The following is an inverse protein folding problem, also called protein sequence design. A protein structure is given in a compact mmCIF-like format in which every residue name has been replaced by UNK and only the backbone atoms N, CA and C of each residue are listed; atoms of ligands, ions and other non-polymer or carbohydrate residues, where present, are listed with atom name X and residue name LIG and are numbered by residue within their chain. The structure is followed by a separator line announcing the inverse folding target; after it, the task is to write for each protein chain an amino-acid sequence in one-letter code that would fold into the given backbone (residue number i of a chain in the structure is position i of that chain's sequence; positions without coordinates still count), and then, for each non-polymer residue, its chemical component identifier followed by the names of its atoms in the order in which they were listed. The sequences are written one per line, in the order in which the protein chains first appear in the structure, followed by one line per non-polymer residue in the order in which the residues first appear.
data_IF_640083041431
#
_entry.id   IF_640083041431
#
_cell.length_a   1.000
_cell.length_b   1.000
_cell.length_c   1.000
_cell.angle_alpha   90.00
_cell.angle_beta   90.00
_cell.angle_gamma   90.00
#
_symmetry.space_group_name_H-M   'P 1'
#
loop_
_entity.id
_entity.type
_entity.pdbx_description
1 polymer ?
#
# COMPACT_ATOMS: atom_id res chain seq x y z
N UNK A 1 -36.38 36.63 -18.97
CA UNK A 1 -34.69 36.73 -18.44
C UNK A 1 -34.49 35.21 -18.08
N UNK A 2 -33.47 34.64 -18.76
CA UNK A 2 -32.79 33.24 -18.51
C UNK A 2 -31.88 32.97 -17.57
N UNK A 3 -31.92 32.71 -16.15
CA UNK A 3 -30.67 32.42 -15.29
C UNK A 3 -29.76 32.07 -15.91
N UNK A 4 -28.63 32.30 -15.95
CA UNK A 4 -26.99 32.04 -16.44
C UNK A 4 -26.97 30.55 -15.84
N UNK A 5 -26.86 29.75 -16.50
CA UNK A 5 -26.25 28.11 -16.13
C UNK A 5 -25.03 28.38 -15.72
N UNK A 6 -24.26 28.32 -14.61
CA UNK A 6 -23.26 27.77 -14.10
C UNK A 6 -22.54 26.68 -15.08
N UNK A 7 -21.73 26.22 -16.03
CA UNK A 7 -21.33 25.11 -16.22
C UNK A 7 -19.79 24.58 -15.53
N UNK A 8 -19.78 23.29 -15.21
CA UNK A 8 -19.20 22.18 -14.26
C UNK A 8 -17.81 22.39 -14.10
N UNK A 9 -17.37 23.20 -15.37
CA UNK A 9 -15.89 23.95 -15.35
C UNK A 9 -15.66 25.48 -14.52
N UNK A 10 -16.48 26.11 -14.30
CA UNK A 10 -16.61 26.75 -13.64
C UNK A 10 -16.38 26.91 -11.81
N UNK A 11 -16.89 26.20 -11.62
CA UNK A 11 -17.28 25.53 -9.94
C UNK A 11 -15.95 25.01 -9.25
N UNK A 12 -14.70 24.62 -10.33
CA UNK A 12 -13.64 23.82 -10.14
C UNK A 12 -12.83 24.66 -9.80
N UNK A 13 -12.60 25.92 -10.73
CA UNK A 13 -11.79 27.22 -10.19
C UNK A 13 -12.23 27.39 -8.49
N UNK A 14 -13.36 27.77 -8.45
CA UNK A 14 -13.91 28.37 -7.24
C UNK A 14 -12.92 27.62 -5.99
N UNK A 15 -12.80 26.25 -6.12
CA UNK A 15 -11.97 25.94 -4.67
C UNK A 15 -10.50 26.22 -4.84
N UNK A 16 -9.72 26.80 -5.80
CA UNK A 16 -8.21 27.00 -5.59
C UNK A 16 -8.25 28.23 -4.59
N UNK A 17 -8.75 28.97 -4.44
CA UNK A 17 -9.25 30.78 -4.14
C UNK A 17 -8.30 30.32 -2.21
N UNK A 18 -8.28 29.13 -1.43
CA UNK A 18 -7.92 28.78 -0.55
C UNK A 18 -6.53 28.33 -0.14
N UNK A 19 -6.23 28.34 -0.62
CA UNK A 19 -4.48 27.70 -0.79
C UNK A 19 -3.96 28.40 0.97
N UNK A 20 -4.17 27.96 2.18
CA UNK A 20 -3.79 28.54 3.38
C UNK A 20 -2.29 27.46 3.40
N UNK A 21 -0.95 28.65 3.61
CA UNK A 21 0.30 28.27 3.92
C UNK A 21 0.52 26.88 4.93
N UNK A 22 0.64 25.60 4.92
CA UNK A 22 0.75 25.11 5.91
C UNK A 22 2.20 25.29 6.35
N UNK A 23 1.72 25.06 8.04
CA UNK A 23 2.75 25.91 8.59
C UNK A 23 3.12 24.44 9.91
N UNK A 24 2.30 23.23 9.83
CA UNK A 24 2.33 22.44 10.18
C UNK A 24 1.82 21.25 9.79
N UNK A 25 2.30 20.02 9.74
CA UNK A 25 1.37 18.67 9.27
C UNK A 25 0.97 17.87 10.38
N UNK A 26 -0.01 17.22 10.62
CA UNK A 26 -0.57 16.27 11.42
C UNK A 26 0.63 15.35 10.55
N UNK A 27 0.96 13.73 11.51
CA UNK A 27 1.83 12.80 11.77
C UNK A 27 0.62 11.91 11.84
N UNK A 28 0.31 11.39 10.82
CA UNK A 28 -0.36 10.14 11.19
C UNK A 28 0.19 8.94 11.74
N UNK A 29 -0.12 8.44 13.20
CA UNK A 29 0.05 7.92 13.83
C UNK A 29 0.63 5.96 13.19
N UNK A 30 -0.37 5.70 12.22
CA UNK A 30 0.12 4.61 11.29
C UNK A 30 1.08 4.40 10.71
N UNK A 31 1.55 6.00 10.07
CA UNK A 31 2.61 6.63 9.10
C UNK A 31 3.82 6.02 9.70
N UNK A 32 3.53 7.06 10.81
CA UNK A 32 4.73 6.87 11.70
C UNK A 32 5.81 5.59 12.35
N UNK A 33 4.64 4.48 12.51
CA UNK A 33 5.37 3.17 12.74
C UNK A 33 5.60 2.25 11.67
N UNK A 34 4.77 2.47 10.21
CA UNK A 34 5.88 2.07 9.56
C UNK A 34 6.71 2.98 8.82
N UNK A 35 7.08 4.31 8.62
CA UNK A 35 8.45 5.05 8.38
C UNK A 35 9.31 4.35 9.31
N UNK A 36 8.88 4.43 10.69
CA UNK A 36 10.47 3.91 11.77
C UNK A 36 10.31 2.57 11.42
N UNK A 37 9.47 1.47 11.12
CA UNK A 37 10.01 0.25 10.60
C UNK A 37 10.72 0.10 9.40
N UNK A 38 10.28 1.06 8.48
CA UNK A 38 11.81 0.85 7.21
C UNK A 38 12.86 1.66 7.48
N UNK A 39 13.20 3.01 8.82
CA UNK A 39 14.35 3.23 8.97
C UNK A 39 14.78 1.77 9.70
N UNK A 40 14.48 1.19 10.53
CA UNK A 40 14.73 -0.21 11.61
C UNK A 40 15.64 -1.02 10.49
N UNK A 41 14.93 -1.36 8.97
CA UNK A 41 15.32 -2.09 8.16
C UNK A 41 16.38 -1.19 7.07
N UNK A 42 16.88 -0.12 7.48
CA UNK A 42 17.71 0.86 6.80
C UNK A 42 17.55 1.73 5.52
N UNK A 43 16.06 1.73 5.43
CA UNK A 43 15.71 2.60 4.33
C UNK A 43 14.93 4.08 5.35
N UNK A 44 15.32 5.03 4.39
CA UNK A 44 14.93 6.39 4.37
C UNK A 44 13.86 6.61 3.26
N UNK A 45 12.85 6.99 3.67
CA UNK A 45 11.15 7.52 3.03
C UNK A 45 11.23 8.85 2.29
N UNK A 46 11.31 9.28 1.12
CA UNK A 46 11.07 10.95 1.05
C UNK A 46 9.63 10.80 -0.35
N UNK A 47 8.93 11.72 0.52
CA UNK A 47 8.27 12.16 -1.13
C UNK A 47 8.91 12.69 -2.14
N UNK A 48 8.52 12.16 -3.42
CA UNK A 48 8.84 12.40 -4.99
C UNK A 48 7.65 13.07 -5.54
N UNK A 49 7.54 13.90 -5.71
CA UNK A 49 6.05 14.57 -7.07
C UNK A 49 6.03 13.69 -8.36
N UNK A 50 7.43 13.23 -8.90
CA UNK A 50 7.57 13.11 -10.15
C UNK A 50 7.46 11.40 -10.07
N UNK A 51 6.91 10.79 -9.12
CA UNK A 51 7.31 9.50 -9.66
C UNK A 51 5.71 8.91 -8.70
N UNK A 52 6.04 7.71 -8.62
CA UNK A 52 4.66 6.81 -8.05
C UNK A 52 5.13 5.87 -6.76
N UNK A 53 6.36 5.48 -7.10
CA UNK A 53 7.28 4.77 -6.41
C UNK A 53 8.09 4.45 -6.94
N UNK A 54 9.54 4.53 -6.21
CA UNK A 54 11.01 4.34 -6.58
C UNK A 54 11.63 3.82 -5.19
N UNK A 55 12.96 3.04 -5.71
CA UNK A 55 14.14 2.55 -4.90
C UNK A 55 15.21 2.95 -5.70
N UNK A 56 16.11 3.51 -4.94
CA UNK A 56 18.06 3.63 -5.48
C UNK A 56 18.76 2.30 -5.56
N UNK A 57 18.09 1.54 -4.51
CA UNK A 57 18.70 -0.02 -3.79
C UNK A 57 19.81 0.48 -2.75
N UNK A 58 19.97 1.21 -2.50
CA UNK A 58 20.92 2.37 -1.52
C UNK A 58 20.32 2.32 -0.29
N UNK A 59 18.98 2.32 0.08
CA UNK A 59 18.54 2.81 1.16
C UNK A 59 17.67 3.82 1.43
N UNK A 60 17.20 4.86 -0.01
CA UNK A 60 16.05 5.50 -0.42
C UNK A 60 15.11 5.27 -0.85
N UNK A 61 13.38 5.01 -0.23
CA UNK A 61 12.73 4.56 -0.84
C UNK A 61 11.80 6.24 -0.99
N UNK A 62 11.74 6.36 -2.57
CA UNK A 62 10.84 7.77 -2.99
C UNK A 62 9.42 7.05 -3.28
N UNK A 63 8.42 7.72 -2.63
CA UNK A 63 6.76 7.74 -2.67
C UNK A 63 6.28 8.89 -2.98
N UNK A 64 4.98 8.79 -3.71
CA UNK A 64 4.92 10.03 -4.02
C UNK A 64 3.89 10.70 -3.38
N UNK A 65 3.61 12.38 -3.05
CA UNK A 65 2.78 12.62 -2.58
C UNK A 65 1.60 12.37 -2.61
N UNK A 66 0.36 11.56 -1.50
CA UNK A 66 -1.03 11.56 -1.59
C UNK A 66 -1.50 12.42 -2.42
N UNK A 67 -1.94 13.61 -2.81
CA UNK A 67 -2.11 14.10 -4.10
C UNK A 67 -1.83 13.37 -5.52
N UNK A 68 -1.06 12.93 -5.72
CA UNK A 68 -0.33 11.76 -7.12
C UNK A 68 -0.74 10.54 -6.98
N UNK A 69 -1.12 9.94 -5.33
CA UNK A 69 -1.83 8.45 -5.27
C UNK A 69 -3.41 8.25 -5.47
N UNK A 70 -3.81 7.49 -6.09
CA UNK A 70 -5.02 6.60 -5.92
C UNK A 70 -5.53 6.98 -4.54
N UNK A 71 -6.87 7.41 -4.89
CA UNK A 71 -7.76 7.82 -3.59
C UNK A 71 -7.63 6.82 -2.44
N UNK A 72 -7.27 5.74 -2.62
CA UNK A 72 -7.13 4.85 -1.33
C UNK A 72 -5.61 4.35 -1.16
N UNK A 73 -4.58 4.82 -1.57
CA UNK A 73 -3.30 5.18 -0.80
C UNK A 73 -3.41 5.57 -0.12
N UNK A 74 -2.04 4.93 0.59
CA UNK A 74 -1.92 5.46 2.24
C UNK A 74 -0.30 4.53 1.88
N UNK A 75 0.43 5.57 3.52
CA UNK A 75 1.58 5.67 3.07
C UNK A 75 2.11 4.25 3.54
N UNK A 76 1.27 3.64 4.47
CA UNK A 76 1.79 1.92 5.08
C UNK A 76 1.84 1.01 4.24
N UNK A 77 0.18 1.04 3.49
CA UNK A 77 -0.05 0.36 2.52
C UNK A 77 1.58 0.33 1.44
N UNK A 78 1.84 1.21 0.95
CA UNK A 78 2.80 1.76 0.08
C UNK A 78 4.17 1.47 0.32
N UNK A 79 4.65 1.71 1.72
CA UNK A 79 5.78 0.94 2.56
C UNK A 79 6.08 -0.72 2.34
N UNK A 80 4.56 -1.04 2.88
CA UNK A 80 4.23 -2.70 2.97
C UNK A 80 4.57 -3.28 1.66
N UNK A 81 4.24 -2.73 0.71
CA UNK A 81 4.51 -3.23 -0.96
C UNK A 81 5.11 -3.20 -1.54
N UNK A 82 6.20 -1.97 -1.11
CA UNK A 82 7.61 -1.99 -1.59
C UNK A 82 8.60 -3.04 -1.05
N UNK A 83 8.54 -2.89 0.50
CA UNK A 83 9.05 -4.05 1.25
C UNK A 83 8.90 -5.70 0.67
N UNK A 84 7.73 -5.77 0.21
CA UNK A 84 7.22 -7.17 -0.29
C UNK A 84 7.84 -7.19 -2.04
N UNK A 85 8.16 -6.31 -2.61
CA UNK A 85 9.01 -6.24 -3.55
C UNK A 85 10.69 -6.63 -3.11
N UNK A 86 10.89 -5.87 -2.50
CA UNK A 86 12.43 -6.19 -1.87
C UNK A 86 12.45 -7.76 -1.40
N UNK A 87 12.30 -8.01 -0.46
CA UNK A 87 11.95 -9.17 -0.25
C UNK A 87 11.99 -10.44 -0.85
N UNK A 88 10.75 -10.43 -2.37
CA UNK A 88 10.35 -11.24 -3.34
C UNK A 88 11.46 -11.05 -3.91
N UNK A 89 12.16 -10.11 -4.79
CA UNK A 89 13.06 -10.20 -5.50
C UNK A 89 14.51 -10.93 -5.15
N UNK A 90 14.64 -10.93 -4.02
CA UNK A 90 15.60 -11.91 -3.29
C UNK A 90 17.16 -10.77 -3.44
N UNK A 91 18.04 -11.69 -2.60
CA UNK A 91 19.49 -10.80 -2.38
C UNK A 91 20.34 -10.34 -3.66
N UNK A 92 19.76 -11.32 -5.10
CA UNK A 92 20.78 -10.68 -5.85
C UNK A 92 20.24 -9.49 -6.84
N UNK A 93 19.27 -9.04 -6.29
CA UNK A 93 18.75 -7.62 -6.88
C UNK A 93 18.47 -6.30 -5.53
N UNK A 94 18.90 -6.85 -4.35
CA UNK A 94 18.88 -6.26 -2.95
C UNK A 94 19.47 -4.53 -3.43
N UNK A 95 20.45 -4.39 -3.92
CA UNK A 95 21.08 -3.19 -4.13
C UNK A 95 21.06 -2.44 -5.57
N UNK A 96 19.84 -3.49 -6.81
CA UNK A 96 19.41 -2.69 -7.89
C UNK A 96 18.60 -1.52 -7.41
N UNK A 97 18.08 -0.78 -8.65
CA UNK A 97 17.04 -0.07 -8.75
C UNK A 97 16.01 -0.73 -8.82
N UNK A 98 14.90 -0.11 -8.20
CA UNK A 98 13.60 -0.97 -7.75
C UNK A 98 13.86 -2.05 -7.66
N UNK A 99 15.05 -2.37 -6.80
CA UNK A 99 15.03 -4.15 -6.60
C UNK A 99 15.20 -5.02 -7.41
N UNK A 100 15.52 -4.52 -8.90
CA UNK A 100 15.64 -5.19 -10.16
C UNK A 100 14.12 -5.25 -10.77
N UNK A 101 12.95 -4.94 -10.27
CA UNK A 101 11.74 -5.01 -10.43
C UNK A 101 11.32 -3.94 -12.09
N UNK A 102 11.24 -4.25 -13.51
CA UNK A 102 11.17 -3.62 -14.24
C UNK A 102 9.63 -4.07 -14.40
N UNK A 103 8.71 -2.79 -14.93
CA UNK A 103 7.01 -2.14 -15.11
C UNK A 103 7.04 -2.69 -16.33
N UNK A 104 8.14 -3.02 -17.29
CA UNK A 104 8.00 -2.87 -18.21
C UNK A 104 7.79 -4.63 -19.37
N UNK A 105 7.77 -5.06 -18.82
CA UNK A 105 7.31 -6.43 -18.49
C UNK A 105 6.28 -7.12 -18.69
N UNK A 106 5.09 -7.62 -19.56
CA UNK A 106 3.74 -7.50 -20.04
C UNK A 106 3.79 -9.04 -18.84
N UNK A 107 2.62 -8.35 -17.58
CA UNK A 107 2.23 -9.49 -16.34
C UNK A 107 3.77 -9.85 -15.68
N UNK A 108 4.44 -9.30 -15.15
CA UNK A 108 5.87 -9.71 -14.52
C UNK A 108 4.82 -10.72 -13.04
N UNK A 109 5.14 -11.74 -13.46
CA UNK A 109 4.55 -12.80 -12.58
C UNK A 109 5.15 -12.84 -10.74
N UNK A 110 6.30 -11.85 -10.85
CA UNK A 110 7.10 -11.33 -9.47
C UNK A 110 6.37 -10.51 -8.82
N UNK A 111 5.28 -9.34 -9.64
CA UNK A 111 4.46 -8.98 -8.96
C UNK A 111 3.41 -9.30 -8.61
N UNK A 112 2.83 -10.86 -8.66
CA UNK A 112 1.81 -11.69 -8.12
C UNK A 112 2.23 -12.23 -6.76
N UNK A 113 3.50 -12.44 -6.96
CA UNK A 113 4.37 -13.12 -6.12
C UNK A 113 4.14 -12.17 -4.97
N UNK A 114 4.70 -10.94 -5.14
CA UNK A 114 4.66 -9.67 -4.36
C UNK A 114 3.08 -9.73 -3.24
N UNK A 115 2.19 -9.42 -3.90
CA UNK A 115 1.19 -9.40 -3.66
C UNK A 115 0.32 -10.49 -2.71
N UNK A 116 0.95 -12.03 -3.08
CA UNK A 116 0.67 -13.03 -2.62
C UNK A 116 1.40 -12.64 -0.85
N UNK A 117 2.69 -12.22 -0.83
CA UNK A 117 3.20 -12.30 0.42
C UNK A 117 3.10 -11.14 0.90
N UNK A 118 2.61 -10.20 0.67
CA UNK A 118 1.14 -9.06 0.94
C UNK A 118 0.47 -9.52 1.64
N UNK A 119 -0.43 -10.14 1.16
CA UNK A 119 -1.79 -11.01 1.43
C UNK A 119 -1.11 -11.65 2.86
N UNK A 120 -0.41 -12.35 2.68
CA UNK A 120 0.72 -13.43 4.06
C UNK A 120 0.57 -12.33 5.03
N UNK A 121 1.43 -11.14 4.70
CA UNK A 121 2.08 -10.98 5.81
C UNK A 121 0.91 -9.60 6.49
N UNK A 122 -0.14 -9.30 6.12
CA UNK A 122 -0.99 -8.75 6.13
C UNK A 122 -2.39 -9.67 7.25
N UNK A 123 -2.21 -10.66 6.63
CA UNK A 123 -3.59 -11.67 7.04
C UNK A 123 -2.95 -11.66 8.85
N UNK A 124 -1.37 -11.69 8.92
CA UNK A 124 -1.62 -11.78 10.63
C UNK A 124 -1.70 -11.27 11.62
N UNK A 125 -2.52 -10.04 10.94
CA UNK A 125 -2.61 -9.05 11.83
C UNK A 125 -3.79 -8.65 11.45
N UNK A 126 -4.88 -9.93 10.63
CA UNK A 126 -6.24 -9.46 10.08
C UNK A 126 -6.17 -7.86 9.60
N UNK A 127 -5.26 -7.41 8.98
CA UNK A 127 -4.95 -6.42 7.80
C UNK A 127 -5.39 -6.56 6.26
N UNK A 128 -5.84 -7.46 6.07
CA UNK A 128 -5.79 -7.70 4.53
C UNK A 128 -6.62 -6.75 4.13
N UNK A 129 -7.48 -6.77 3.98
CA UNK A 129 -8.91 -5.49 3.29
C UNK A 129 -7.46 -3.97 3.70
N UNK A 130 -7.18 -3.63 4.46
CA UNK A 130 -6.84 -2.02 5.21
C UNK A 130 -5.36 -2.43 4.58
N UNK A 131 -4.52 -3.05 4.44
CA UNK A 131 -3.56 -2.95 3.48
C UNK A 131 -2.95 -3.73 2.20
N UNK A 132 -4.30 -3.74 1.33
CA UNK A 132 -4.31 -4.54 0.16
C UNK A 132 -3.66 -2.87 -0.99
N UNK A 133 -3.08 -3.51 -2.16
CA UNK A 133 -2.74 -2.82 -3.35
C UNK A 133 -4.16 -1.85 -3.60
N UNK A 134 -3.39 -1.06 -4.41
CA UNK A 134 -4.52 -0.15 -5.23
C UNK A 134 -5.00 -0.47 -6.49
N UNK A 135 -5.23 0.16 -6.98
CA UNK A 135 -6.20 -0.13 -7.90
C UNK A 135 -5.50 -0.80 -9.48
N UNK A 136 -4.71 -0.62 -9.65
CA UNK A 136 -3.75 -1.68 -10.93
C UNK A 136 -3.85 -3.18 -10.61
N UNK A 137 -3.79 -3.65 -9.50
CA UNK A 137 -3.15 -4.84 -9.24
C UNK A 137 -4.19 -5.63 -8.20
N UNK A 138 -5.04 -4.43 -7.85
CA UNK A 138 -6.45 -4.98 -6.88
C UNK A 138 -7.30 -6.01 -7.61
N UNK A 139 -7.49 -6.36 -8.71
CA UNK A 139 -8.23 -7.35 -9.37
C UNK A 139 -7.52 -8.57 -9.27
N UNK A 140 -6.35 -8.77 -9.22
CA UNK A 140 -5.48 -10.36 -8.28
C UNK A 140 -5.50 -10.64 -7.37
N UNK A 141 -5.27 -9.21 -6.43
CA UNK A 141 -5.34 -9.26 -4.85
C UNK A 141 -6.96 -9.91 -4.16
N UNK A 142 -7.70 -9.23 -4.71
CA UNK A 142 -9.32 -9.43 -4.19
C UNK A 142 -9.01 -11.22 -4.57
N UNK A 143 -8.73 -11.68 -5.28
CA UNK A 143 -9.19 -13.44 -5.76
C UNK A 143 -7.87 -14.08 -4.86
N UNK A 144 -6.72 -13.47 -4.15
CA UNK A 144 -6.14 -14.52 -3.71
C UNK A 144 -6.97 -15.33 -2.21
N UNK A 145 -6.77 -16.30 -2.52
CA UNK A 145 -7.56 -16.92 -1.12
C UNK A 145 -7.10 -17.09 0.24
N UNK A 146 -7.79 -17.49 1.27
CA UNK A 146 -7.59 -17.55 3.00
C UNK A 146 -6.17 -17.75 3.06
N UNK A 147 -5.58 -18.97 2.34
CA UNK A 147 -4.93 -19.60 2.34
C UNK A 147 -3.76 -18.43 0.97
N UNK A 148 -2.72 -17.88 1.24
CA UNK A 148 -2.43 -17.00 0.46
C UNK A 148 -1.65 -17.66 -0.90
N UNK A 149 -1.01 -18.77 -0.32
CA UNK A 149 -0.27 -19.71 -1.42
C UNK A 149 -1.44 -20.86 -1.83
N UNK A 150 -2.85 -20.69 -1.89
CA UNK A 150 -4.16 -21.63 -2.79
C UNK A 150 -4.03 -21.39 -4.03
N UNK A 151 -4.42 -21.94 -4.60
CA UNK A 151 -4.79 -21.75 -6.12
C UNK A 151 -5.50 -20.46 -6.57
N UNK A 152 -5.25 -19.81 -7.41
CA UNK A 152 -6.08 -18.84 -8.58
C UNK A 152 -6.26 -19.20 -9.56
N UNK A 153 -7.19 -19.71 -10.28
CA UNK A 153 -7.91 -20.43 -11.81
C UNK A 153 -7.49 -18.92 -12.75
N UNK A 154 -7.37 -19.22 -13.90
CA UNK A 154 -7.02 -18.17 -14.75
C UNK A 154 -6.09 -17.30 -14.70
N UNK A 155 -5.20 -16.74 -13.69
CA UNK A 155 -3.79 -16.11 -14.06
C UNK A 155 -2.64 -17.22 -14.15
N UNK A 156 -1.98 -16.33 -15.44
CA UNK A 156 -0.76 -16.99 -15.87
C UNK A 156 0.53 -17.11 -14.94
N UNK A 157 1.32 -18.06 -14.82
CA UNK A 157 2.61 -18.04 -14.07
C UNK A 157 2.37 -18.68 -12.58
N UNK A 158 1.05 -19.04 -12.26
CA UNK A 158 0.76 -19.57 -10.83
C UNK A 158 2.06 -20.37 -10.12
N UNK A 159 2.58 -21.18 -11.42
CA UNK A 159 3.37 -22.58 -10.91
C UNK A 159 4.68 -21.20 -10.72
N UNK A 160 4.58 -20.72 -10.85
CA UNK A 160 6.13 -19.70 -10.60
C UNK A 160 5.61 -18.84 -9.28
N UNK A 161 4.77 -18.34 -9.45
CA UNK A 161 4.06 -17.33 -8.44
C UNK A 161 4.22 -17.84 -6.48
N UNK A 162 3.55 -19.08 -7.03
CA UNK A 162 3.08 -19.36 -5.22
C UNK A 162 4.84 -19.87 -5.17
N UNK A 163 5.19 -20.50 -5.86
CA UNK A 163 7.01 -21.04 -5.13
C UNK A 163 7.89 -19.71 -4.41
N UNK A 164 7.86 -18.66 -5.54
CA UNK A 164 8.34 -17.63 -5.38
C UNK A 164 7.65 -16.73 -3.82
N UNK A 165 6.55 -16.87 -4.13
CA UNK A 165 6.00 -16.22 -2.66
C UNK A 165 6.13 -16.97 -1.38
N UNK A 166 5.64 -18.32 -1.36
CA UNK A 166 6.42 -19.16 -0.34
C UNK A 166 7.90 -18.44 0.23
N UNK A 167 8.87 -18.80 -0.53
CA UNK A 167 10.06 -18.16 -0.70
C UNK A 167 10.38 -16.91 -0.18
N UNK A 168 9.88 -15.95 -0.28
CA UNK A 168 9.39 -14.54 0.22
C UNK A 168 9.06 -14.87 1.57
N UNK A 169 7.97 -15.19 1.66
CA UNK A 169 7.54 -15.23 3.33
C UNK A 169 8.65 -15.87 4.40
N UNK A 170 9.29 -17.34 3.86
CA UNK A 170 10.16 -17.58 4.52
C UNK A 170 11.61 -16.47 4.51
N UNK A 171 11.88 -15.41 3.97
CA UNK A 171 13.09 -14.29 3.82
C UNK A 171 12.14 -13.33 4.97
N UNK A 172 11.33 -13.08 4.58
CA UNK A 172 10.32 -12.07 5.52
C UNK A 172 10.48 -12.43 7.00
N UNK A 173 10.41 -13.71 7.37
CA UNK A 173 10.27 -14.26 8.88
C UNK A 173 11.67 -14.19 9.44
N UNK A 174 12.69 -13.85 8.68
CA UNK A 174 14.17 -13.91 9.14
C UNK A 174 15.09 -12.37 9.54
N UNK A 175 16.05 -12.88 9.55
CA UNK A 175 16.39 -11.36 9.58
C UNK A 175 17.25 -10.63 8.42
N UNK A 176 17.36 -9.79 8.13
CA UNK A 176 17.09 -8.16 9.22
C UNK A 176 15.25 -8.39 9.27
N UNK A 177 14.14 -8.55 8.46
CA UNK A 177 13.01 -7.76 8.47
C UNK A 177 11.82 -8.95 9.48
N UNK A 178 12.01 -10.06 9.95
CA UNK A 178 11.16 -10.88 10.58
C UNK A 178 10.75 -10.25 11.86
N UNK A 179 11.52 -9.29 12.60
CA UNK A 179 11.02 -8.55 13.98
C UNK A 179 10.70 -7.65 13.44
N UNK A 180 11.11 -6.75 12.56
CA UNK A 180 10.18 -5.34 12.16
C UNK A 180 9.05 -5.31 11.65
N UNK A 181 8.86 -6.25 11.00
CA UNK A 181 7.68 -6.87 9.97
C UNK A 181 6.77 -7.30 11.04
N UNK A 182 7.17 -8.25 12.02
CA UNK A 182 6.00 -8.82 13.21
C UNK A 182 5.54 -7.63 14.10
N UNK A 183 6.86 -6.57 14.47
CA UNK A 183 6.23 -5.71 15.19
C UNK A 183 5.51 -4.46 14.75
N UNK A 184 5.33 -4.26 13.40
CA UNK A 184 4.59 -3.10 12.88
C UNK A 184 3.49 -3.98 12.59
N UNK A 185 3.42 -4.73 12.34
CA UNK A 185 1.78 -5.55 11.39
C UNK A 185 1.17 -6.11 13.06
N UNK A 186 1.50 -6.12 13.96
CA UNK A 186 1.27 -5.85 15.48
C UNK A 186 0.59 -4.61 16.28
N UNK A 187 1.44 -4.00 15.88
CA UNK A 187 1.15 -2.20 16.33
C UNK A 187 0.01 -2.20 15.31
N UNK A 188 -0.43 -2.33 14.34
CA UNK A 188 -1.35 -1.67 13.13
C UNK A 188 -2.61 -2.60 13.45
N UNK A 189 -2.01 -3.52 14.17
CA UNK A 189 -3.69 -4.42 14.11
C UNK A 189 -4.16 -3.97 15.59
N UNK A 190 -3.50 -4.02 16.34
CA UNK A 190 -3.90 -3.13 17.87
C UNK A 190 -4.83 -1.56 17.45
N UNK A 191 -3.92 -1.37 16.47
CA UNK A 191 -4.85 0.45 16.10
C UNK A 191 -5.91 -0.24 15.35
N UNK A 192 -6.39 -0.72 15.11
CA UNK A 192 -7.48 -1.52 14.17
C UNK A 192 -8.39 -2.23 15.23
N UNK A 193 -7.68 -2.91 15.84
CA UNK A 193 -8.69 -3.30 16.94
C UNK A 193 -9.36 -2.26 18.17
N UNK A 194 -8.40 -1.18 18.38
CA UNK A 194 -9.20 0.08 18.94
C UNK A 194 -10.34 0.90 18.14
N UNK A 195 -9.96 0.88 17.31
CA UNK A 195 -10.91 1.47 16.40
C UNK A 195 -12.36 0.30 15.81
N UNK A 196 -12.59 -0.90 15.80
CA UNK A 196 -13.56 -1.87 15.34
C UNK A 196 -14.55 -1.76 15.76
N UNK A 197 -14.89 -1.22 17.11
CA UNK A 197 -16.10 -0.55 18.02
C UNK A 197 -16.39 0.59 17.42
N UNK A 198 -15.94 1.77 16.39
CA UNK A 198 -16.82 2.30 16.20
C UNK A 198 -17.03 2.13 14.57
N UNK A 199 -16.41 1.46 13.96
CA UNK A 199 -16.74 1.25 12.41
C UNK A 199 -18.06 0.56 12.97
N UNK A 200 -18.63 -0.43 13.57
CA UNK A 200 -20.15 -0.70 13.18
C UNK A 200 -20.83 0.64 13.52
N UNK A 201 -20.72 1.74 14.67
CA UNK A 201 -21.56 2.65 14.62
C UNK A 201 -21.55 3.61 13.33
N UNK A 202 -20.15 3.38 12.45
CA UNK A 202 -20.11 4.18 11.04
C UNK A 202 -20.74 3.68 10.35
N UNK A 203 -21.14 2.54 10.19
CA UNK A 203 -21.66 1.29 9.03
C UNK A 203 -23.04 1.69 8.92
N UNK A 204 -23.80 1.96 9.72
CA UNK A 204 -25.18 1.81 9.57
C UNK A 204 -25.50 3.52 9.64
N UNK A 205 -25.05 4.66 10.04
CA UNK A 205 -26.02 6.33 9.71
C UNK A 205 -24.98 7.32 9.42
N UNK A 206 -23.64 6.85 8.18
CA UNK A 206 -22.98 7.90 7.35
C UNK A 206 -23.49 7.31 5.72
N UNK A 207 -24.25 8.82 5.36
CA UNK A 207 -24.72 8.60 4.01
C UNK A 207 -23.38 8.33 2.81
N UNK A 208 -22.97 7.71 2.04
CA UNK A 208 -21.98 7.36 1.64
C UNK A 208 -21.29 8.88 0.24
N UNK A 209 -22.03 10.02 0.55
CA UNK A 209 -21.51 11.44 0.40
C UNK A 209 -20.45 11.97 1.43
N UNK A 210 -20.95 11.64 2.60
CA UNK A 210 -20.04 12.40 3.92
C UNK A 210 -19.22 12.44 3.91
N UNK A 211 -18.48 10.64 3.74
CA UNK A 211 -17.04 10.54 4.04
C UNK A 211 -16.73 9.29 2.73
N UNK A 212 -16.42 9.98 1.20
CA UNK A 212 -15.97 9.31 0.43
C UNK A 212 -15.06 8.45 0.35
N UNK A 213 -14.96 7.15 0.14
CA UNK A 213 -14.45 6.00 -0.20
C UNK A 213 -13.16 5.61 1.07
N UNK A 214 -12.83 6.26 2.15
CA UNK A 214 -12.00 5.77 3.02
C UNK A 214 -12.47 4.64 3.53
N UNK A 215 -13.61 3.97 3.47
CA UNK A 215 -14.13 3.03 4.51
C UNK A 215 -15.39 2.07 3.59
N UNK A 216 -14.69 2.09 1.91
CA UNK A 216 -15.45 1.12 1.48
C UNK A 216 -14.46 -0.30 0.88
N UNK A 217 -14.74 -0.97 2.24
CA UNK A 217 -13.93 -2.15 2.04
C UNK A 217 -14.90 -3.03 1.00
#
# INVERSE_FOLDING_TARGET
MAEPTLTRSEATHAISVFERPVERRYLDPIDLIWIATARRLGLTIRRNPAIFSSTDGKGLLELGPLNTLDADDHTSQMILHELCHWITNGEATFHDRDWGFHLDAELDWREHSCLRLQAALADTAGLRSILAPTSQFRKYYDQIPTDPFGPIEGWPCEDLVVPAARDALRRAQAPPWGEPLAAVLAAHGAVRDAITPFLRDYATDIADDMLPSLWKG
#
